data_IF_495381005582
#
_entry.id   IF_495381005582
#
_cell.length_a   1.000
_cell.length_b   1.000
_cell.length_c   1.000
_cell.angle_alpha   90.00
_cell.angle_beta   90.00
_cell.angle_gamma   90.00
#
_symmetry.space_group_name_H-M   'P 1'
#
loop_
_entity.id
_entity.type
_entity.pdbx_description
1 polymer ?
#
# COMPACT_ATOMS: atom_id res chain seq x y z
N UNK A 1 -18.41 -17.70 -30.87
CA UNK A 1 -17.72 -18.44 -29.93
C UNK A 1 -19.03 -18.85 -28.49
N UNK A 2 -19.40 -20.17 -28.73
CA UNK A 2 -19.97 -20.50 -27.66
C UNK A 2 -19.40 -20.33 -26.06
N UNK A 3 -19.69 -20.17 -25.12
CA UNK A 3 -19.25 -20.31 -24.09
C UNK A 3 -20.20 -21.44 -23.16
N UNK A 4 -19.61 -22.39 -22.96
CA UNK A 4 -20.06 -23.44 -21.90
C UNK A 4 -20.19 -23.20 -20.62
N UNK A 5 -21.31 -22.56 -20.50
CA UNK A 5 -21.84 -22.32 -18.95
C UNK A 5 -21.96 -23.60 -18.34
N UNK A 6 -21.75 -23.83 -17.07
CA UNK A 6 -22.39 -24.89 -15.90
C UNK A 6 -23.47 -24.00 -15.37
N UNK A 7 -24.34 -24.69 -15.24
CA UNK A 7 -25.30 -23.91 -14.09
C UNK A 7 -25.42 -24.39 -12.59
N UNK A 8 -24.35 -25.47 -12.08
CA UNK A 8 -24.13 -26.05 -11.29
C UNK A 8 -23.10 -25.29 -9.95
N UNK A 9 -22.29 -24.23 -10.33
CA UNK A 9 -21.21 -23.67 -9.81
C UNK A 9 -22.04 -22.42 -8.91
N UNK A 10 -22.26 -23.37 -7.56
CA UNK A 10 -22.79 -21.91 -6.47
C UNK A 10 -21.65 -21.40 -5.43
N UNK A 11 -20.03 -21.73 -6.10
CA UNK A 11 -19.22 -20.80 -5.23
C UNK A 11 -18.40 -20.01 -6.40
N UNK A 12 -18.49 -18.60 -5.80
CA UNK A 12 -17.72 -17.27 -7.01
C UNK A 12 -15.91 -18.07 -6.28
N UNK A 13 -15.42 -18.50 -7.47
CA UNK A 13 -13.78 -18.14 -7.22
C UNK A 13 -13.33 -16.41 -7.55
N UNK A 14 -13.34 -15.72 -6.44
CA UNK A 14 -12.98 -14.43 -6.74
C UNK A 14 -11.12 -15.07 -6.35
N UNK A 15 -10.40 -14.24 -7.84
CA UNK A 15 -9.13 -14.38 -7.48
C UNK A 15 -8.69 -12.85 -7.08
N UNK A 16 -8.11 -12.69 -5.58
CA UNK A 16 -8.02 -12.04 -4.84
C UNK A 16 -6.26 -11.53 -4.79
N UNK A 17 -5.59 -12.14 -6.04
CA UNK A 17 -4.31 -12.00 -5.91
C UNK A 17 -4.06 -11.31 -6.89
N UNK A 18 -3.86 -9.92 -5.59
CA UNK A 18 -3.09 -8.56 -6.36
C UNK A 18 -1.41 -8.55 -6.27
N UNK A 19 -0.96 -8.84 -7.59
CA UNK A 19 0.53 -8.61 -7.21
C UNK A 19 1.32 -7.68 -8.14
N UNK A 20 2.17 -6.88 -6.91
CA UNK A 20 2.76 -5.55 -7.52
C UNK A 20 3.77 -6.20 -8.87
N UNK A 21 4.05 -5.71 -9.94
CA UNK A 21 4.88 -5.69 -10.98
C UNK A 21 6.33 -5.80 -10.09
N UNK A 22 7.36 -7.08 -10.53
CA UNK A 22 9.07 -6.87 -9.59
C UNK A 22 9.63 -5.88 -9.80
N UNK A 23 9.15 -4.58 -11.06
CA UNK A 23 10.17 -4.05 -11.42
C UNK A 23 9.47 -2.47 -11.06
N UNK A 24 8.35 -2.38 -10.21
CA UNK A 24 7.86 -1.45 -9.76
C UNK A 24 8.30 -0.90 -8.47
N UNK A 25 8.43 0.94 -8.71
CA UNK A 25 9.13 1.62 -7.85
C UNK A 25 8.45 0.88 -6.41
N UNK A 26 7.35 1.09 -6.16
CA UNK A 26 7.36 0.98 -4.61
C UNK A 26 7.77 -0.44 -4.15
N UNK A 27 8.07 -1.54 -4.66
CA UNK A 27 8.69 -2.39 -4.29
C UNK A 27 10.27 -1.90 -3.63
N UNK A 28 11.05 -1.42 -4.45
CA UNK A 28 12.36 -0.50 -4.24
C UNK A 28 12.23 0.14 -2.88
N UNK A 29 10.76 1.21 -2.97
CA UNK A 29 10.80 1.70 -1.62
C UNK A 29 10.31 1.04 -0.43
N UNK A 30 9.76 -0.24 -1.07
CA UNK A 30 9.16 -1.27 0.56
C UNK A 30 10.60 -1.60 0.86
N UNK A 31 11.48 -2.35 0.47
CA UNK A 31 12.76 -3.22 0.64
C UNK A 31 13.35 -2.25 0.86
N UNK A 32 13.51 -0.87 0.69
CA UNK A 32 14.65 0.79 1.23
C UNK A 32 14.26 0.56 3.17
N UNK A 33 13.15 0.73 2.75
CA UNK A 33 12.29 1.29 4.45
C UNK A 33 12.43 0.10 5.05
N UNK A 34 12.29 -1.69 4.89
CA UNK A 34 12.25 -2.61 5.59
C UNK A 34 13.73 -2.87 5.93
N UNK A 35 14.82 -2.14 5.47
CA UNK A 35 16.39 -2.34 5.75
C UNK A 35 16.36 -1.54 7.05
N UNK A 36 15.42 -0.54 7.40
CA UNK A 36 15.90 0.15 8.53
C UNK A 36 15.81 -0.27 9.71
N UNK A 37 16.58 -0.45 10.94
CA UNK A 37 16.39 -0.77 11.58
C UNK A 37 14.90 -0.34 12.38
N UNK A 38 13.93 -1.21 12.73
CA UNK A 38 12.94 -0.70 13.84
C UNK A 38 12.73 0.23 15.21
N UNK A 39 14.85 0.20 15.80
CA UNK A 39 14.57 1.07 16.79
C UNK A 39 14.34 2.39 16.43
N UNK A 40 15.10 2.94 14.96
CA UNK A 40 14.91 4.34 14.55
C UNK A 40 13.97 4.62 14.10
N UNK A 41 12.84 3.39 13.42
CA UNK A 41 11.42 3.96 13.27
C UNK A 41 10.41 4.11 14.13
N UNK A 42 10.19 3.29 15.18
CA UNK A 42 9.53 3.21 16.06
C UNK A 42 10.26 4.21 17.44
N UNK A 43 9.45 5.50 17.17
CA UNK A 43 9.71 6.30 18.21
C UNK A 43 8.26 6.07 19.46
N UNK A 44 8.62 6.30 20.93
CA UNK A 44 7.73 6.33 21.63
C UNK A 44 5.99 6.61 21.06
N UNK A 45 5.10 6.21 20.95
CA UNK A 45 3.94 6.28 20.68
C UNK A 45 3.54 7.52 21.40
N UNK A 46 2.53 8.52 21.30
CA UNK A 46 1.89 9.09 22.55
C UNK A 46 1.25 8.19 23.19
N UNK A 47 1.08 7.92 24.77
CA UNK A 47 -0.09 7.58 25.48
C UNK A 47 -0.85 8.23 25.83
N UNK A 48 -1.50 9.29 25.13
CA UNK A 48 -3.10 10.01 24.56
C UNK A 48 -2.84 9.95 23.49
N UNK A 49 -4.16 10.59 22.65
CA UNK A 49 -4.84 10.95 21.61
C UNK A 49 -5.64 10.10 21.03
N UNK A 50 -5.34 10.29 19.16
CA UNK A 50 -5.62 9.00 18.51
C UNK A 50 -4.43 7.91 18.26
N UNK A 51 -4.70 6.90 17.85
CA UNK A 51 -3.64 6.01 17.73
C UNK A 51 -2.48 6.32 16.31
N UNK A 52 -1.61 6.07 16.63
CA UNK A 52 -0.66 7.14 15.60
C UNK A 52 -0.77 5.79 14.36
N UNK A 53 -0.52 6.19 13.11
CA UNK A 53 0.17 5.28 12.14
C UNK A 53 1.25 4.68 12.26
N UNK A 54 1.40 3.88 11.79
CA UNK A 54 2.96 3.17 11.62
C UNK A 54 3.71 4.13 11.06
N UNK A 55 4.92 4.12 11.40
CA UNK A 55 5.93 5.30 10.63
C UNK A 55 6.37 4.50 9.51
N UNK A 56 6.50 3.35 9.56
CA UNK A 56 7.68 2.87 8.45
C UNK A 56 6.27 2.77 7.49
N UNK A 57 4.97 2.92 7.48
CA UNK A 57 4.17 2.80 6.65
C UNK A 57 4.08 4.54 6.06
N UNK A 58 4.00 5.05 6.49
CA UNK A 58 3.61 6.83 6.45
C UNK A 58 4.82 6.66 5.67
N UNK A 59 5.88 6.38 6.05
CA UNK A 59 7.47 6.92 5.15
C UNK A 59 7.44 5.93 4.05
N UNK A 60 6.67 4.56 4.02
CA UNK A 60 6.36 4.27 2.40
C UNK A 60 5.48 5.15 1.38
N UNK A 61 4.25 5.81 1.93
CA UNK A 61 3.39 6.51 1.55
C UNK A 61 4.25 7.97 1.17
N UNK A 62 4.94 8.65 2.06
CA UNK A 62 5.39 9.61 1.61
C UNK A 62 6.70 9.51 0.50
N UNK A 63 6.97 9.20 0.42
CA UNK A 63 8.54 8.07 -0.72
C UNK A 63 8.20 8.02 -2.02
N UNK A 64 7.32 7.26 -2.01
CA UNK A 64 6.35 7.40 -3.37
C UNK A 64 5.75 8.00 -3.60
N UNK A 65 4.79 8.97 -2.84
CA UNK A 65 4.09 10.19 -3.58
C UNK A 65 5.70 11.24 -4.30
N UNK A 66 6.25 11.68 -3.40
CA UNK A 66 7.62 12.29 -3.64
C UNK A 66 8.36 11.72 -4.84
N UNK A 67 8.25 10.40 -5.25
CA UNK A 67 8.49 10.30 -6.01
C UNK A 67 8.19 10.37 -7.81
N UNK A 68 6.92 10.99 -7.47
CA UNK A 68 6.02 10.67 -8.31
C UNK A 68 5.59 12.78 -8.51
N UNK A 69 6.93 13.14 -7.78
CA UNK A 69 6.29 14.88 -7.41
C UNK A 69 4.77 15.31 -6.86
N UNK A 70 4.11 14.43 -6.14
CA UNK A 70 3.13 14.87 -4.98
C UNK A 70 3.56 15.51 -3.82
N UNK A 71 3.76 16.59 -3.79
CA UNK A 71 3.86 17.02 -2.87
C UNK A 71 2.92 17.62 -1.54
N UNK A 72 1.66 18.22 -1.73
CA UNK A 72 0.62 18.29 -1.18
C UNK A 72 -0.14 17.39 -0.50
N UNK A 73 -0.11 17.12 0.76
CA UNK A 73 -0.79 16.30 1.78
C UNK A 73 -2.13 16.34 1.32
N UNK A 74 -2.72 17.00 0.60
CA UNK A 74 -3.84 16.84 0.39
C UNK A 74 -4.25 16.06 -1.07
N UNK A 75 -3.43 16.26 -1.92
CA UNK A 75 -2.99 15.28 -3.27
C UNK A 75 -2.51 14.35 -2.87
N UNK A 76 -1.76 13.88 -2.00
CA UNK A 76 -1.24 12.37 -1.04
C UNK A 76 -2.14 11.56 -0.79
N UNK A 77 -3.44 11.78 0.15
CA UNK A 77 -4.70 11.70 0.44
C UNK A 77 -5.36 11.32 -0.54
N UNK A 78 -5.25 11.78 -1.40
CA UNK A 78 -6.52 12.03 -2.81
C UNK A 78 -5.67 10.82 -3.28
N UNK A 79 -4.17 10.56 -3.35
CA UNK A 79 -3.58 9.13 -4.23
C UNK A 79 -3.54 8.16 -3.71
N UNK A 80 -3.94 7.90 -2.30
CA UNK A 80 -4.60 7.01 -1.63
C UNK A 80 -5.72 6.17 -1.89
N UNK A 81 -6.53 6.94 -1.92
CA UNK A 81 -7.81 6.66 -2.01
C UNK A 81 -7.89 6.04 -3.55
N UNK A 82 -7.36 6.62 -4.77
CA UNK A 82 -7.42 6.58 -6.28
C UNK A 82 -6.75 5.31 -6.53
N UNK A 83 -5.98 4.86 -5.77
CA UNK A 83 -4.86 4.07 -6.28
C UNK A 83 -5.18 2.87 -5.07
N UNK A 84 -6.19 2.14 -4.91
CA UNK A 84 -6.46 1.41 -4.53
C UNK A 84 -6.75 -0.03 -5.33
N UNK A 85 -5.86 -1.09 -5.63
CA UNK A 85 -5.65 -2.54 -5.93
C UNK A 85 -7.64 -2.85 -6.54
#
# INVERSE_FOLDING_TARGET
MYQNYITGQTTLSLNLDFSIPVNHIASVISEFVDSIPNEVILETTSNTGRPAYHPAMMLKILLFAYSRRVFSGRKIERMLEENLP
#
